data_IF_392154469198
#
_entry.id   IF_392154469198
#
_cell.length_a   1.000
_cell.length_b   1.000
_cell.length_c   1.000
_cell.angle_alpha   90.00
_cell.angle_beta   90.00
_cell.angle_gamma   90.00
#
_symmetry.space_group_name_H-M   'P 1'
#
loop_
_entity.id
_entity.type
_entity.pdbx_description
1 polymer ?
#
# COMPACT_ATOMS: atom_id res chain seq x y z
N UNK A 1 -6.36 0.29 -31.52
CA UNK A 1 -5.53 0.71 -30.55
C UNK A 1 -6.49 1.21 -29.48
N UNK A 2 -7.63 1.39 -29.81
CA UNK A 2 -8.23 2.12 -28.30
C UNK A 2 -8.34 0.87 -27.62
N UNK A 3 -8.50 -0.49 -27.80
CA UNK A 3 -8.68 -1.61 -27.26
C UNK A 3 -7.95 -1.46 -26.42
N UNK A 4 -6.18 -1.58 -27.25
CA UNK A 4 -5.09 -2.20 -26.05
C UNK A 4 -4.71 -0.07 -25.03
N UNK A 5 -5.41 0.52 -25.25
CA UNK A 5 -5.61 1.29 -24.49
C UNK A 5 -6.48 1.08 -23.15
N UNK A 6 -7.82 0.63 -23.41
CA UNK A 6 -9.05 0.15 -22.57
C UNK A 6 -8.51 -0.86 -21.61
N UNK A 7 -7.53 -1.94 -22.55
CA UNK A 7 -6.84 -3.17 -21.56
C UNK A 7 -5.97 -2.98 -20.70
N UNK A 8 -4.74 -1.60 -20.86
CA UNK A 8 -3.64 -0.77 -20.09
C UNK A 8 -4.52 -0.31 -19.08
N UNK A 9 -6.04 0.40 -19.46
CA UNK A 9 -6.35 0.74 -18.45
C UNK A 9 -7.22 -0.23 -17.08
N UNK A 10 -8.11 -1.23 -17.73
CA UNK A 10 -8.31 -2.41 -16.66
C UNK A 10 -6.69 -3.24 -15.95
N UNK A 11 -5.60 -3.48 -16.95
CA UNK A 11 -4.74 -3.64 -16.14
C UNK A 11 -4.32 -2.97 -15.03
N UNK A 12 -4.52 -1.65 -15.08
CA UNK A 12 -3.75 -0.32 -14.09
C UNK A 12 -4.67 -0.19 -13.58
N UNK A 13 -5.96 -0.74 -13.36
CA UNK A 13 -7.29 -0.67 -11.93
C UNK A 13 -7.04 -1.95 -11.27
N UNK A 14 -6.74 -2.99 -11.91
CA UNK A 14 -6.51 -4.33 -10.95
C UNK A 14 -4.95 -3.65 -10.50
N UNK A 15 -4.57 -3.13 -10.46
CA UNK A 15 -2.81 -3.20 -9.93
C UNK A 15 -2.76 -1.96 -8.54
N UNK A 16 -3.39 -0.91 -9.07
CA UNK A 16 -3.96 -0.13 -8.25
C UNK A 16 -4.79 -1.03 -6.58
N UNK A 17 -5.85 -1.78 -7.36
CA UNK A 17 -6.67 -2.42 -6.23
C UNK A 17 -5.43 -3.88 -5.66
N UNK A 18 -5.01 -4.13 -6.25
CA UNK A 18 -3.36 -5.45 -5.51
C UNK A 18 -2.81 -4.46 -4.68
N UNK A 19 -1.99 -2.81 -4.99
CA UNK A 19 -1.49 -2.35 -3.98
C UNK A 19 -2.28 -1.79 -3.07
N UNK A 20 -3.41 -1.40 -2.81
CA UNK A 20 -4.61 -0.79 -1.85
C UNK A 20 -4.64 -2.14 -1.09
N UNK A 21 -4.63 -3.38 -1.29
CA UNK A 21 -5.41 -4.61 -0.84
C UNK A 21 -3.73 -4.76 -0.01
N UNK A 22 -2.72 -4.55 -0.30
CA UNK A 22 -1.11 -5.12 0.41
C UNK A 22 -0.92 -3.70 1.32
N UNK A 23 -1.26 -2.15 1.36
CA UNK A 23 -1.27 -1.25 1.56
C UNK A 23 -2.10 -1.64 3.05
N UNK A 24 -3.69 -1.58 3.05
CA UNK A 24 -4.42 -2.28 4.39
C UNK A 24 -3.76 -3.34 5.08
N UNK A 25 -3.34 -4.24 4.52
CA UNK A 25 -2.67 -5.49 5.34
C UNK A 25 -1.59 -5.05 6.08
N UNK A 26 -0.71 -4.01 5.47
CA UNK A 26 0.89 -3.50 6.17
C UNK A 26 0.18 -2.40 7.36
N UNK A 27 -1.08 -1.69 7.42
CA UNK A 27 -1.67 -0.83 8.43
C UNK A 27 -2.73 -1.72 9.20
N UNK A 28 -3.04 -3.16 8.65
CA UNK A 28 -3.73 -4.05 10.36
C UNK A 28 -2.43 -4.48 11.03
N UNK A 29 -1.37 -4.64 10.47
CA UNK A 29 0.08 -5.53 10.97
C UNK A 29 0.40 -4.51 11.80
N UNK A 30 0.58 -2.76 11.30
CA UNK A 30 1.57 -2.22 12.36
C UNK A 30 0.98 -1.64 13.44
N UNK A 31 -0.70 -1.66 13.22
CA UNK A 31 -2.12 -1.79 14.51
C UNK A 31 -1.63 -2.82 15.42
N UNK A 32 -1.58 -4.13 14.64
CA UNK A 32 -1.36 -5.35 15.61
C UNK A 32 0.79 -5.47 16.38
N UNK A 33 1.34 -4.67 16.02
CA UNK A 33 2.59 -3.97 16.35
C UNK A 33 2.37 -3.54 17.52
N UNK A 34 1.61 -2.35 17.47
CA UNK A 34 1.49 -0.92 18.28
C UNK A 34 0.40 -1.47 19.55
N UNK A 35 -0.38 -2.94 19.41
CA UNK A 35 -1.43 -3.74 20.64
C UNK A 35 -0.44 -4.40 21.05
N UNK A 36 0.63 -5.07 20.87
CA UNK A 36 1.61 -5.89 21.70
C UNK A 36 2.47 -5.09 22.33
N UNK A 37 2.95 -3.95 21.82
CA UNK A 37 3.84 -2.66 22.70
C UNK A 37 2.83 -1.97 23.90
N UNK A 38 1.52 -1.94 23.56
CA UNK A 38 0.99 -1.19 24.26
C UNK A 38 0.89 -2.64 25.37
N UNK A 39 0.26 -3.95 25.48
CA UNK A 39 0.48 -4.79 26.06
C UNK A 39 1.52 -5.10 27.07
N UNK A 40 2.66 -5.51 26.31
CA UNK A 40 4.30 -5.23 27.20
C UNK A 40 4.39 -4.40 28.04
N UNK A 41 3.46 -3.06 27.88
CA UNK A 41 4.12 -2.17 28.72
C UNK A 41 3.06 -1.57 29.92
N UNK A 42 1.56 -2.74 29.61
CA UNK A 42 1.00 -2.84 30.64
C UNK A 42 1.49 -3.79 31.37
N UNK A 43 1.78 -5.35 30.93
CA UNK A 43 2.06 -6.22 31.70
C UNK A 43 3.20 -5.55 33.05
N UNK A 44 4.54 -4.72 32.16
CA UNK A 44 5.45 -4.07 32.98
C UNK A 44 4.87 -3.39 33.79
N UNK A 45 3.77 -2.61 34.04
CA UNK A 45 3.50 -1.48 34.93
C UNK A 45 3.19 -2.57 36.44
N UNK A 46 2.48 -3.94 35.98
CA UNK A 46 1.61 -4.03 36.87
C UNK A 46 2.48 -4.95 37.68
N UNK A 47 3.77 -5.24 37.24
CA UNK A 47 5.24 -5.43 37.98
C UNK A 47 5.65 -4.74 38.47
N UNK A 48 6.15 -3.41 38.68
CA UNK A 48 6.40 -2.19 39.13
C UNK A 48 5.44 -1.65 40.19
N UNK A 49 3.98 -2.26 40.13
CA UNK A 49 3.08 -1.41 41.47
C UNK A 49 3.19 -2.13 42.45
N UNK A 50 4.33 -3.61 42.74
CA UNK A 50 4.08 -4.64 44.00
C UNK A 50 5.32 -4.28 44.63
N UNK A 51 5.10 -2.94 45.64
CA UNK A 51 6.56 -2.36 46.56
C UNK A 51 6.09 -3.70 47.86
N UNK A 52 6.71 -3.96 48.29
CA UNK A 52 6.99 -5.45 49.14
C UNK A 52 6.34 -4.18 50.81
N UNK A 53 5.16 -4.65 51.52
CA UNK A 53 4.89 -4.77 52.67
C UNK A 53 5.32 -5.04 53.49
N UNK A 54 5.79 -4.67 54.67
CA UNK A 54 6.05 -4.79 55.81
C UNK A 54 5.24 -5.61 56.52
N UNK A 55 5.09 -7.31 57.03
CA UNK A 55 4.82 -7.83 57.44
C UNK A 55 3.63 -9.07 56.45
N UNK A 56 4.06 -9.19 55.30
CA UNK A 56 3.83 -10.45 55.09
C UNK A 56 3.90 -11.96 55.19
N UNK A 57 3.01 -12.86 54.98
CA UNK A 57 3.43 -13.79 55.38
C UNK A 57 3.96 -15.14 54.28
N UNK A 58 4.76 -15.80 54.67
CA UNK A 58 5.50 -16.52 53.60
C UNK A 58 4.46 -17.12 52.78
N UNK A 59 3.12 -17.26 52.57
CA UNK A 59 1.98 -18.18 51.78
C UNK A 59 2.13 -16.86 50.57
N UNK A 60 2.03 -15.45 51.42
CA UNK A 60 1.26 -14.19 50.56
C UNK A 60 2.85 -14.08 49.61
N UNK A 61 4.02 -14.27 50.16
CA UNK A 61 5.01 -13.95 49.41
C UNK A 61 5.52 -14.87 48.51
N UNK A 62 4.84 -16.03 48.31
CA UNK A 62 4.95 -17.53 47.48
C UNK A 62 4.15 -17.17 46.37
N UNK A 63 2.91 -16.81 46.36
CA UNK A 63 1.66 -16.01 45.67
C UNK A 63 2.12 -14.78 44.94
N UNK A 64 2.92 -13.88 45.52
CA UNK A 64 3.63 -12.76 44.55
C UNK A 64 4.81 -13.61 43.87
N UNK A 65 5.98 -14.17 44.02
CA UNK A 65 7.00 -14.78 43.22
C UNK A 65 5.87 -15.71 42.40
N UNK A 66 5.01 -16.45 42.54
CA UNK A 66 3.91 -16.93 41.03
C UNK A 66 3.91 -16.18 40.02
N UNK A 67 2.63 -15.01 40.93
CA UNK A 67 2.50 -14.01 39.78
C UNK A 67 3.65 -13.44 39.11
N UNK A 68 4.33 -12.92 39.70
CA UNK A 68 5.48 -12.40 39.20
C UNK A 68 5.90 -12.94 37.83
N UNK A 69 6.29 -14.52 38.08
CA UNK A 69 6.79 -15.66 37.33
C UNK A 69 5.93 -15.50 36.52
N UNK A 70 4.11 -15.50 35.94
CA UNK A 70 3.31 -15.69 34.97
C UNK A 70 3.15 -14.29 34.76
N UNK A 71 3.60 -13.32 35.16
CA UNK A 71 3.31 -12.04 34.14
C UNK A 71 4.75 -12.01 33.63
N UNK A 72 5.59 -12.47 33.90
CA UNK A 72 7.16 -12.20 33.42
C UNK A 72 6.54 -13.28 31.48
N UNK A 73 6.32 -14.83 31.98
CA UNK A 73 6.08 -15.11 30.90
C UNK A 73 4.96 -14.82 29.96
N UNK A 74 4.23 -14.05 30.43
CA UNK A 74 3.55 -13.68 29.20
C UNK A 74 3.97 -12.41 28.84
N UNK A 75 4.88 -11.54 29.72
CA UNK A 75 5.51 -10.19 28.85
C UNK A 75 6.75 -10.97 27.74
N UNK A 76 7.10 -12.75 28.13
CA UNK A 76 8.53 -12.97 27.54
C UNK A 76 7.38 -13.36 25.62
N UNK A 77 6.31 -13.78 26.30
CA UNK A 77 5.47 -14.71 24.80
C UNK A 77 4.91 -13.00 23.84
N UNK A 78 4.63 -12.07 24.59
CA UNK A 78 4.40 -11.28 23.88
C UNK A 78 5.33 -10.30 23.30
N UNK A 79 6.41 -10.58 23.86
CA UNK A 79 7.88 -10.06 22.79
C UNK A 79 7.79 -10.93 21.90
N UNK A 80 8.09 -12.09 21.95
CA UNK A 80 7.98 -13.02 20.79
C UNK A 80 6.64 -12.94 19.84
N UNK A 81 5.60 -12.63 19.58
CA UNK A 81 4.85 -12.18 18.99
C UNK A 81 4.66 -11.09 18.42
N UNK A 82 5.08 -9.73 19.04
CA UNK A 82 5.81 -8.62 18.37
C UNK A 82 6.58 -8.61 17.38
N UNK A 83 7.60 -9.84 17.71
CA UNK A 83 9.03 -10.07 16.58
C UNK A 83 8.16 -10.67 15.67
N UNK A 84 7.23 -11.40 15.48
CA UNK A 84 6.86 -12.36 14.88
C UNK A 84 5.87 -11.40 13.50
N UNK A 85 5.31 -10.66 14.21
CA UNK A 85 4.97 -9.49 13.57
C UNK A 85 5.56 -8.26 12.99
N UNK A 86 6.47 -7.73 13.62
CA UNK A 86 7.65 -6.89 13.04
C UNK A 86 8.10 -7.81 11.60
N UNK A 87 8.58 -8.94 11.44
CA UNK A 87 8.77 -9.64 10.22
C UNK A 87 7.95 -9.87 9.27
N UNK A 88 6.59 -10.04 9.57
CA UNK A 88 5.73 -9.65 8.75
C UNK A 88 5.17 -8.12 7.80
N UNK A 89 5.88 -6.90 8.77
CA UNK A 89 5.41 -5.66 8.41
C UNK A 89 6.53 -5.79 7.56
N UNK A 90 7.88 -6.30 7.67
CA UNK A 90 9.33 -6.10 6.78
C UNK A 90 8.89 -6.91 5.48
N UNK A 91 7.79 -7.95 5.39
CA UNK A 91 7.80 -8.75 4.06
C UNK A 91 6.09 -7.54 3.54
N UNK A 92 5.52 -7.61 4.02
CA UNK A 92 4.58 -6.29 3.61
C UNK A 92 5.04 -5.39 2.92
N UNK A 93 5.66 -4.47 3.24
CA UNK A 93 6.46 -3.51 2.98
C UNK A 93 6.98 -3.78 1.64
N UNK A 94 8.34 -4.88 1.45
CA UNK A 94 8.57 -5.68 0.22
C UNK A 94 7.77 -5.55 -0.76
N UNK A 95 6.59 -6.47 -0.38
CA UNK A 95 5.35 -6.59 -1.11
C UNK A 95 4.91 -5.28 -1.87
N UNK A 96 4.47 -4.63 -0.64
CA UNK A 96 3.84 -3.24 -1.02
C UNK A 96 4.78 -2.78 -2.42
N UNK A 97 6.49 -1.98 -2.24
CA UNK A 97 7.30 -1.93 -2.94
C UNK A 97 7.21 -2.40 -4.34
N UNK A 98 6.88 -3.90 -4.05
CA UNK A 98 6.87 -4.85 -5.77
C UNK A 98 5.71 -4.31 -6.42
N UNK A 99 4.44 -4.22 -5.12
CA UNK A 99 2.95 -3.87 -6.27
C UNK A 99 3.20 -2.62 -6.84
N UNK A 100 3.82 -1.19 -6.07
CA UNK A 100 4.06 -0.07 -6.16
C UNK A 100 4.78 0.34 -7.86
N UNK A 101 5.56 -0.73 -7.83
CA UNK A 101 6.45 -0.71 -9.33
C UNK A 101 5.74 -1.41 -10.55
N UNK A 102 5.00 -2.11 -10.16
CA UNK A 102 4.37 -2.96 -10.89
C UNK A 102 2.77 -1.83 -11.62
N UNK A 103 2.45 -1.14 -10.20
CA UNK A 103 1.05 -0.50 -10.98
C UNK A 103 2.28 1.04 -11.68
N UNK A 104 3.22 1.43 -11.01
CA UNK A 104 3.73 2.47 -12.16
C UNK A 104 4.43 2.57 -13.50
N UNK A 105 4.97 1.19 -13.57
CA UNK A 105 4.94 0.59 -14.95
C UNK A 105 3.91 0.69 -16.15
N UNK A 106 2.67 0.42 -15.15
CA UNK A 106 1.50 0.43 -16.31
C UNK A 106 0.99 1.41 -16.07
N UNK A 107 0.73 2.69 -15.59
CA UNK A 107 0.68 3.95 -15.80
C UNK A 107 1.73 4.71 -16.41
N UNK A 108 3.10 4.77 -16.62
CA UNK A 108 3.88 5.24 -17.51
C UNK A 108 3.25 4.51 -19.00
N UNK A 109 3.15 3.01 -18.80
CA UNK A 109 2.50 2.59 -20.08
C UNK A 109 1.57 3.04 -20.81
N UNK A 110 0.57 3.04 -20.16
CA UNK A 110 -0.73 3.90 -20.95
C UNK A 110 -0.02 5.11 -20.44
N UNK A 111 -0.05 5.95 -20.18
CA UNK A 111 0.20 7.54 -21.08
C UNK A 111 1.16 7.51 -21.86
N UNK A 112 2.23 6.97 -22.18
CA UNK A 112 2.63 6.81 -23.46
C UNK A 112 1.82 6.42 -24.71
N UNK A 113 1.06 5.51 -24.17
CA UNK A 113 0.20 4.57 -25.48
C UNK A 113 -1.21 6.14 -25.93
N UNK A 114 -1.49 6.81 -24.61
CA UNK A 114 -2.22 7.53 -25.11
C UNK A 114 -1.90 8.77 -25.81
N UNK A 115 -1.00 9.36 -25.64
CA UNK A 115 0.04 10.16 -26.10
C UNK A 115 0.34 9.83 -27.47
N UNK A 116 0.92 8.83 -27.58
CA UNK A 116 1.06 8.25 -29.31
C UNK A 116 -0.38 8.07 -30.23
N UNK A 117 -1.29 7.33 -29.62
CA UNK A 117 -2.86 7.70 -30.14
C UNK A 117 -3.43 8.87 -30.41
N UNK A 118 -2.88 10.14 -29.10
CA UNK A 118 -3.16 11.52 -29.69
C UNK A 118 -2.73 12.10 -30.79
N UNK A 119 -1.66 11.76 -31.03
CA UNK A 119 -0.38 12.44 -31.67
C UNK A 119 -0.86 11.85 -33.37
N UNK A 120 -1.08 10.87 -33.51
CA UNK A 120 -1.82 9.52 -34.91
C UNK A 120 -3.08 10.38 -35.27
N UNK A 121 -4.26 10.61 -34.39
CA UNK A 121 -5.37 11.36 -34.31
C UNK A 121 -5.07 12.93 -34.78
N UNK A 122 -4.12 13.35 -34.13
CA UNK A 122 -3.97 15.19 -34.64
C UNK A 122 -3.57 15.18 -35.80
N UNK A 123 -2.68 14.35 -36.47
CA UNK A 123 -1.93 14.00 -37.88
C UNK A 123 -3.20 13.75 -38.84
N UNK A 124 -3.97 12.59 -38.48
CA UNK A 124 -4.77 12.45 -39.54
C UNK A 124 -5.81 13.34 -39.71
N UNK A 125 -6.32 13.98 -38.43
CA UNK A 125 -7.29 15.69 -38.55
C UNK A 125 -6.39 16.39 -39.30
N UNK A 126 -5.47 17.01 -38.98
CA UNK A 126 -4.49 17.94 -39.43
C UNK A 126 -4.39 17.32 -41.64
N UNK A 127 -4.16 16.18 -41.79
CA UNK A 127 -4.19 15.59 -42.93
C UNK A 127 -5.50 15.70 -44.07
N UNK A 128 -6.42 15.63 -43.16
CA UNK A 128 -8.12 16.05 -43.80
C UNK A 128 -8.32 17.51 -43.68
N UNK A 129 -7.97 18.51 -43.11
CA UNK A 129 -8.02 19.57 -42.99
C UNK A 129 -7.47 20.52 -44.11
N UNK A 130 -6.18 19.66 -44.30
CA UNK A 130 -5.31 20.18 -45.41
C UNK A 130 -5.61 19.85 -46.54
N UNK A 131 -6.67 18.58 -46.85
CA UNK A 131 -6.78 18.43 -48.31
C UNK A 131 -7.67 19.09 -48.58
N UNK A 132 -8.78 19.27 -47.46
CA UNK A 132 -10.04 20.17 -47.49
C UNK A 132 -9.64 21.85 -48.20
N UNK A 133 -8.66 22.54 -47.19
CA UNK A 133 -7.99 23.67 -47.51
C UNK A 133 -7.92 23.22 -48.86
N UNK A 134 -7.07 22.08 -49.44
CA UNK A 134 -6.45 22.28 -50.95
C UNK A 134 -7.45 22.57 -51.66
N UNK A 135 -8.55 21.50 -51.77
CA UNK A 135 -9.63 21.62 -52.66
C UNK A 135 -10.20 22.82 -52.36
N UNK A 136 -10.62 23.31 -51.18
CA UNK A 136 -11.18 24.54 -51.46
C UNK A 136 -10.21 26.05 -52.29
N UNK A 137 -8.93 25.51 -52.36
CA UNK A 137 -8.27 26.59 -52.72
C UNK A 137 -7.84 26.31 -54.22
N UNK A 138 -8.34 25.10 -54.47
CA UNK A 138 -8.36 24.95 -56.22
C UNK A 138 -9.83 24.95 -56.35
N UNK A 139 -10.90 24.83 -55.92
CA UNK A 139 -12.01 25.75 -56.41
C UNK A 139 -11.82 26.85 -56.64
N UNK A 140 -11.48 27.62 -55.43
CA UNK A 140 -11.49 29.21 -55.80
C UNK A 140 -10.60 29.39 -56.99
N UNK A 141 -9.40 29.00 -57.44
CA UNK A 141 -8.52 28.97 -58.30
C UNK A 141 -9.31 29.02 -59.66
N UNK A 142 -9.80 27.53 -59.83
CA UNK A 142 -10.64 27.01 -60.88
C UNK A 142 -12.23 27.85 -61.61
N UNK A 143 -12.22 29.21 -61.17
CA UNK A 143 -13.48 30.02 -61.56
C UNK A 143 -14.87 29.43 -61.23
N UNK A 144 -15.37 28.79 -60.34
CA UNK A 144 -16.53 28.34 -59.66
C UNK A 144 -17.10 29.75 -59.16
N UNK A 145 -16.93 31.06 -58.98
CA UNK A 145 -17.76 32.16 -58.46
C UNK A 145 -17.86 33.09 -60.35
#
# INVERSE_FOLDING_TARGET
MSDMIDTLQQLQQLRQRSLNQVTSQLTQQKQLCQRYQRNINALNALTLSEEAFPGVSALQMANHADYQRHIQRLIDWQKQEQALADIEVGNLQTQMQQQARREKIVAVVLEQQQEEYQREQGRLAQKNTDALATQCWQRQQAGDI
#
